data_IF_146376663791
#
_entry.id   IF_146376663791
#
_cell.length_a   1.000
_cell.length_b   1.000
_cell.length_c   1.000
_cell.angle_alpha   90.00
_cell.angle_beta   90.00
_cell.angle_gamma   90.00
#
_symmetry.space_group_name_H-M   'P 1'
#
loop_
_entity.id
_entity.type
_entity.pdbx_description
1 polymer ?
#
# COMPACT_ATOMS: atom_id res chain seq x y z
N UNK A 1 3.20 5.27 -101.02
CA UNK A 1 2.37 4.48 -99.97
C UNK A 1 2.83 3.39 -99.37
N UNK A 2 3.73 3.72 -98.65
CA UNK A 2 4.59 2.20 -97.49
C UNK A 2 5.72 2.72 -96.80
N UNK A 3 5.26 3.50 -95.57
CA UNK A 3 6.42 3.81 -94.80
C UNK A 3 6.58 2.72 -93.60
N UNK A 4 7.78 2.40 -93.07
CA UNK A 4 8.13 2.16 -91.73
C UNK A 4 7.42 1.37 -90.59
N UNK A 5 7.65 -0.01 -91.11
CA UNK A 5 6.76 -0.43 -90.05
C UNK A 5 7.81 -1.63 -89.57
N UNK A 6 8.82 -1.82 -90.22
CA UNK A 6 9.74 -2.73 -89.85
C UNK A 6 11.12 -2.73 -88.61
N UNK A 7 11.02 -1.76 -87.96
CA UNK A 7 12.58 -1.59 -87.43
C UNK A 7 11.94 -1.36 -85.60
N UNK A 8 10.71 -1.92 -85.79
CA UNK A 8 10.75 -2.20 -83.91
C UNK A 8 10.93 -3.89 -83.70
N UNK A 9 10.50 -4.63 -84.73
CA UNK A 9 10.33 -5.88 -84.48
C UNK A 9 11.86 -6.49 -84.28
N UNK A 10 12.83 -6.63 -84.65
CA UNK A 10 14.42 -6.67 -85.01
C UNK A 10 15.13 -6.34 -83.37
N UNK A 11 14.94 -5.46 -82.47
CA UNK A 11 15.04 -4.93 -81.20
C UNK A 11 14.52 -5.89 -80.34
N UNK A 12 13.08 -6.79 -80.63
CA UNK A 12 13.01 -7.71 -79.65
C UNK A 12 13.97 -8.82 -79.62
N UNK A 13 14.80 -9.42 -80.00
CA UNK A 13 15.24 -10.79 -80.37
C UNK A 13 17.18 -10.53 -80.10
N UNK A 14 17.42 -9.75 -78.94
CA UNK A 14 18.14 -9.10 -78.51
C UNK A 14 18.62 -10.16 -77.18
N UNK A 15 19.04 -11.18 -76.31
CA UNK A 15 18.99 -11.77 -75.61
C UNK A 15 19.52 -10.78 -74.17
N UNK A 16 20.40 -9.79 -74.64
CA UNK A 16 19.93 -8.50 -73.56
C UNK A 16 19.14 -7.59 -72.97
N UNK A 17 17.95 -7.75 -73.86
CA UNK A 17 17.14 -7.11 -73.69
C UNK A 17 15.95 -7.62 -72.81
N UNK A 18 16.03 -8.75 -73.34
CA UNK A 18 14.76 -10.13 -72.64
C UNK A 18 15.42 -9.76 -70.98
N UNK A 19 16.57 -9.37 -70.68
CA UNK A 19 17.15 -9.66 -68.86
C UNK A 19 16.54 -8.35 -68.79
N UNK A 20 16.94 -7.22 -69.58
CA UNK A 20 17.15 -5.48 -69.27
C UNK A 20 15.66 -5.24 -69.04
N UNK A 21 14.71 -5.40 -69.59
CA UNK A 21 13.11 -5.29 -69.39
C UNK A 21 12.74 -5.65 -68.40
N UNK A 22 12.86 -7.26 -67.39
CA UNK A 22 12.28 -7.23 -66.39
C UNK A 22 13.24 -6.74 -65.09
N UNK A 23 14.05 -6.46 -65.36
CA UNK A 23 15.19 -5.62 -64.11
C UNK A 23 14.92 -4.79 -64.15
N UNK A 24 14.32 -3.98 -65.41
CA UNK A 24 14.25 -2.30 -65.34
C UNK A 24 12.95 -1.96 -64.36
N UNK A 25 11.83 -3.14 -65.00
CA UNK A 25 10.60 -3.20 -63.81
C UNK A 25 10.92 -3.62 -62.37
N UNK A 26 11.90 -4.43 -62.34
CA UNK A 26 12.08 -4.97 -60.81
C UNK A 26 12.66 -4.35 -59.86
N UNK A 27 13.62 -3.61 -60.41
CA UNK A 27 14.67 -2.77 -59.13
C UNK A 27 13.80 -1.80 -58.77
N UNK A 28 13.03 -0.95 -59.66
CA UNK A 28 12.19 0.52 -59.29
C UNK A 28 11.47 -0.28 -57.81
N UNK A 29 10.45 -1.28 -57.84
CA UNK A 29 9.79 -2.41 -56.96
C UNK A 29 10.27 -3.09 -55.43
N UNK A 30 11.67 -3.21 -56.06
CA UNK A 30 12.47 -4.23 -55.02
C UNK A 30 13.19 -3.03 -54.35
N UNK A 31 13.67 -1.63 -55.07
CA UNK A 31 14.01 -0.66 -53.75
C UNK A 31 13.04 0.42 -53.52
N UNK A 32 11.75 0.10 -53.51
CA UNK A 32 10.62 0.88 -53.16
C UNK A 32 10.19 -0.13 -52.03
N UNK A 33 9.72 -1.19 -51.88
CA UNK A 33 9.88 -2.45 -50.76
C UNK A 33 10.57 -2.12 -49.76
N UNK A 34 12.29 -2.24 -50.12
CA UNK A 34 12.93 -1.60 -49.27
C UNK A 34 12.76 -0.55 -48.17
N UNK A 35 12.91 0.44 -49.03
CA UNK A 35 12.10 1.85 -48.41
C UNK A 35 10.82 1.53 -47.48
N UNK A 36 9.86 1.19 -47.81
CA UNK A 36 8.84 0.96 -47.33
C UNK A 36 8.89 -0.54 -46.16
N UNK A 37 9.86 -1.35 -46.32
CA UNK A 37 10.12 -2.00 -44.93
C UNK A 37 11.53 -0.99 -44.14
N UNK A 38 12.12 0.03 -44.14
CA UNK A 38 12.48 0.77 -43.20
C UNK A 38 11.60 1.88 -42.48
N UNK A 39 11.24 2.51 -43.46
CA UNK A 39 9.81 3.28 -42.98
C UNK A 39 8.73 2.42 -41.67
N UNK A 40 8.35 1.06 -42.55
CA UNK A 40 7.78 0.51 -41.43
C UNK A 40 8.45 0.18 -40.02
N UNK A 41 10.03 0.05 -40.28
CA UNK A 41 10.78 -0.75 -38.92
C UNK A 41 11.00 0.66 -37.75
N UNK A 42 10.82 2.15 -38.90
CA UNK A 42 10.93 2.96 -37.78
C UNK A 42 9.65 3.65 -37.33
N UNK A 43 8.44 3.46 -37.59
CA UNK A 43 6.92 3.88 -37.25
C UNK A 43 7.20 2.28 -36.08
N UNK A 44 7.53 1.49 -36.54
CA UNK A 44 7.44 -0.10 -35.11
C UNK A 44 8.38 0.71 -34.05
N UNK A 45 9.30 1.08 -34.42
CA UNK A 45 10.50 1.37 -32.86
C UNK A 45 9.67 2.30 -32.66
N UNK A 46 9.23 3.54 -32.95
CA UNK A 46 8.60 4.68 -32.72
C UNK A 46 7.32 4.03 -31.33
N UNK A 47 6.44 3.10 -32.03
CA UNK A 47 5.41 2.40 -31.04
C UNK A 47 6.18 1.85 -30.04
N UNK A 48 6.93 0.86 -30.41
CA UNK A 48 7.58 0.02 -29.02
C UNK A 48 8.36 0.94 -28.15
N UNK A 49 8.94 2.26 -28.60
CA UNK A 49 9.62 2.91 -27.45
C UNK A 49 8.34 3.77 -26.38
N UNK A 50 7.06 4.47 -27.33
CA UNK A 50 6.05 5.10 -26.92
C UNK A 50 5.30 3.80 -25.81
N UNK A 51 5.35 2.60 -26.58
CA UNK A 51 4.40 1.66 -25.64
C UNK A 51 4.87 1.29 -24.22
N UNK A 52 6.68 0.93 -24.26
CA UNK A 52 7.80 0.90 -23.13
C UNK A 52 8.01 2.20 -22.01
N UNK A 53 7.48 3.08 -22.54
CA UNK A 53 7.54 4.81 -22.02
C UNK A 53 6.28 4.71 -20.96
N UNK A 54 4.97 4.37 -21.59
CA UNK A 54 3.54 3.94 -20.98
C UNK A 54 3.28 3.06 -20.12
N UNK A 55 4.57 2.14 -20.29
CA UNK A 55 4.51 0.88 -19.29
C UNK A 55 5.11 1.14 -18.20
N UNK A 56 6.06 1.64 -18.37
CA UNK A 56 7.30 2.05 -16.94
C UNK A 56 6.65 2.99 -16.27
N UNK A 57 6.20 3.93 -17.30
CA UNK A 57 5.14 5.61 -16.21
C UNK A 57 4.46 4.62 -15.54
N UNK A 58 3.61 3.98 -16.12
CA UNK A 58 2.34 3.40 -14.92
C UNK A 58 2.96 2.24 -13.61
N UNK A 59 3.95 1.66 -13.89
CA UNK A 59 4.16 0.49 -13.11
C UNK A 59 5.16 1.74 -11.94
N UNK A 60 5.15 2.84 -12.64
CA UNK A 60 6.61 3.23 -11.68
C UNK A 60 5.40 4.57 -10.64
N UNK A 61 4.56 4.63 -11.06
CA UNK A 61 3.50 5.68 -10.33
C UNK A 61 2.80 4.88 -9.27
N UNK A 62 1.83 3.96 -10.12
CA UNK A 62 1.47 2.99 -9.38
C UNK A 62 2.31 2.25 -8.23
N UNK A 63 3.80 1.85 -8.55
CA UNK A 63 4.26 1.08 -7.33
C UNK A 63 4.56 2.47 -6.67
N UNK A 64 4.66 3.58 -6.11
CA UNK A 64 4.29 4.19 -5.02
C UNK A 64 3.39 4.44 -4.22
N UNK A 65 1.75 3.97 -5.14
CA UNK A 65 0.72 3.69 -4.13
C UNK A 65 0.76 2.27 -3.83
N UNK A 66 1.41 1.58 -4.67
CA UNK A 66 1.20 0.24 -3.41
C UNK A 66 2.26 0.11 -2.68
N UNK A 67 3.26 1.07 -2.83
CA UNK A 67 4.52 1.30 -1.74
C UNK A 67 3.81 1.74 -0.26
N UNK A 68 2.83 3.05 -0.31
CA UNK A 68 2.31 3.29 0.44
C UNK A 68 1.25 2.54 1.22
N UNK A 69 0.15 1.95 0.54
CA UNK A 69 -0.50 1.17 0.95
C UNK A 69 0.26 -0.13 1.73
N UNK A 70 0.64 -0.82 1.35
CA UNK A 70 1.57 -1.50 1.99
C UNK A 70 2.12 -0.89 3.09
N UNK A 71 3.06 -0.07 3.42
CA UNK A 71 3.43 0.45 4.25
C UNK A 71 2.68 0.94 5.39
N UNK A 72 1.41 1.27 5.13
CA UNK A 72 0.31 1.70 5.53
C UNK A 72 -0.66 0.47 6.17
N UNK A 73 -0.41 -0.95 5.52
CA UNK A 73 -0.73 -1.96 6.03
C UNK A 73 -0.13 -2.51 7.38
N UNK A 74 1.13 -2.79 6.32
CA UNK A 74 2.34 -2.88 7.89
C UNK A 74 2.20 -2.49 9.27
N UNK A 75 2.35 -1.25 8.99
CA UNK A 75 2.20 -0.33 10.77
C UNK A 75 0.90 -0.69 11.50
N UNK A 76 0.09 -0.76 10.54
CA UNK A 76 -1.64 -0.59 11.11
C UNK A 76 -1.34 -2.23 12.14
N UNK A 77 -0.64 -3.39 11.83
CA UNK A 77 -0.73 -4.80 12.09
C UNK A 77 0.59 -5.44 12.57
N UNK A 78 1.40 -5.52 11.86
CA UNK A 78 2.09 -6.46 11.19
C UNK A 78 3.33 -5.77 12.13
N UNK A 79 4.15 -4.76 12.23
CA UNK A 79 5.17 -3.89 12.47
C UNK A 79 4.80 -3.90 14.44
N UNK A 80 3.38 -3.32 15.09
CA UNK A 80 3.72 -3.36 16.44
C UNK A 80 2.89 -4.26 17.08
N UNK A 81 2.35 -5.67 16.55
CA UNK A 81 2.20 -7.05 16.90
C UNK A 81 4.05 -7.29 17.23
N UNK A 82 4.88 -7.16 16.04
CA UNK A 82 6.44 -7.55 15.48
C UNK A 82 7.14 -6.89 17.15
N UNK A 83 6.96 -5.79 16.96
CA UNK A 83 7.64 -5.11 18.03
C UNK A 83 7.16 -5.40 19.50
N UNK A 84 5.90 -5.60 20.01
CA UNK A 84 5.61 -5.14 21.03
C UNK A 84 5.34 -7.09 21.48
N UNK A 85 5.47 -8.17 20.85
CA UNK A 85 5.89 -9.31 21.21
C UNK A 85 6.99 -10.36 21.41
N UNK A 86 7.94 -9.13 21.07
CA UNK A 86 9.40 -9.09 22.20
C UNK A 86 8.94 -9.29 23.35
N UNK A 87 7.64 -8.52 24.11
CA UNK A 87 7.39 -8.15 25.55
C UNK A 87 6.97 -9.80 25.89
N UNK A 88 7.87 -10.87 26.28
CA UNK A 88 7.60 -11.85 26.38
C UNK A 88 7.65 -12.25 28.16
N UNK A 89 7.99 -11.18 28.86
CA UNK A 89 8.49 -10.87 29.64
C UNK A 89 7.17 -12.33 30.85
N UNK A 90 7.29 -13.00 31.61
CA UNK A 90 6.03 -13.39 32.48
C UNK A 90 6.06 -12.82 33.51
N UNK A 91 5.06 -12.13 34.14
CA UNK A 91 3.95 -11.87 35.15
C UNK A 91 3.90 -12.83 35.65
N UNK A 92 4.48 -12.58 37.03
CA UNK A 92 4.61 -13.25 38.32
C UNK A 92 2.92 -13.22 39.22
N UNK A 93 1.96 -14.23 38.88
CA UNK A 93 1.19 -14.46 39.76
C UNK A 93 1.16 -13.61 41.19
N UNK A 94 0.05 -12.91 41.70
CA UNK A 94 -0.21 -12.70 43.17
C UNK A 94 0.04 -13.80 43.54
N UNK A 95 0.29 -13.99 44.86
CA UNK A 95 0.45 -15.06 45.71
C UNK A 95 -0.03 -14.91 46.92
N UNK A 96 -1.76 -14.77 46.65
CA UNK A 96 -2.57 -14.56 47.18
C UNK A 96 -3.90 -16.02 47.82
N UNK A 97 -4.27 -16.59 48.41
CA UNK A 97 -4.56 -17.50 48.55
C UNK A 97 -5.76 -17.93 47.39
N UNK A 98 -6.36 -17.12 47.34
CA UNK A 98 -7.81 -16.60 46.01
C UNK A 98 -7.46 -16.17 45.19
N UNK A 99 -6.14 -16.31 44.20
CA UNK A 99 -5.55 -15.95 43.11
C UNK A 99 -6.21 -17.76 42.29
N UNK A 100 -6.81 -17.43 41.30
CA UNK A 100 -7.01 -18.33 40.57
C UNK A 100 -6.42 -18.90 39.28
N UNK A 101 -5.12 -18.36 39.41
CA UNK A 101 -3.74 -18.04 38.28
C UNK A 101 -2.56 -18.97 39.14
N UNK A 102 -2.83 -19.10 40.17
CA UNK A 102 -1.81 -19.38 41.19
C UNK A 102 -1.18 -20.72 40.88
N UNK A 103 0.33 -21.27 40.34
CA UNK A 103 0.66 -21.91 39.88
C UNK A 103 0.32 -22.60 38.39
N UNK A 104 0.18 -21.41 37.82
CA UNK A 104 -0.61 -21.69 36.11
C UNK A 104 1.32 -21.23 35.20
N UNK A 105 1.46 -21.10 34.54
CA UNK A 105 1.94 -20.55 33.53
C UNK A 105 1.85 -19.31 33.66
N UNK A 106 2.80 -18.25 33.53
CA UNK A 106 2.40 -16.82 33.45
C UNK A 106 1.93 -15.88 32.52
N UNK A 107 1.20 -14.89 32.75
CA UNK A 107 0.79 -13.53 31.56
C UNK A 107 1.95 -13.18 30.90
N UNK A 108 1.73 -12.88 29.68
CA UNK A 108 3.03 -11.77 29.68
C UNK A 108 2.37 -10.37 29.40
N UNK A 109 4.08 -9.45 29.39
CA UNK A 109 3.58 -8.52 29.09
C UNK A 109 2.58 -7.91 27.74
N UNK A 110 3.10 -8.53 26.84
CA UNK A 110 2.29 -8.13 25.59
C UNK A 110 0.88 -9.08 25.62
N UNK A 111 0.35 -9.81 26.72
CA UNK A 111 -0.97 -10.11 26.63
C UNK A 111 -1.79 -8.89 27.45
N UNK A 112 -1.21 -8.51 28.47
CA UNK A 112 -1.52 -7.33 29.42
C UNK A 112 -2.42 -6.08 28.05
N UNK A 113 -1.46 -5.72 27.28
CA UNK A 113 -2.00 -5.01 26.26
C UNK A 113 -2.82 -5.64 25.42
N UNK A 114 -2.58 -6.84 24.83
CA UNK A 114 -3.33 -7.07 24.26
C UNK A 114 -4.73 -7.72 24.35
N UNK A 115 -5.32 -8.22 25.48
CA UNK A 115 -6.20 -8.60 26.34
C UNK A 115 -6.97 -7.10 26.81
N UNK A 116 -6.23 -5.83 26.38
CA UNK A 116 -7.04 -4.37 26.82
C UNK A 116 -7.46 -3.64 25.41
N UNK A 117 -7.03 -4.46 24.46
CA UNK A 117 -7.40 -4.47 23.08
C UNK A 117 -6.38 -3.32 22.74
N UNK A 118 -5.64 -2.82 22.92
CA UNK A 118 -4.17 -2.05 22.98
C UNK A 118 -3.43 -1.70 21.31
N UNK A 119 -3.05 -3.22 21.86
CA UNK A 119 -2.38 -3.85 20.49
C UNK A 119 -3.17 -5.14 19.66
N UNK A 120 -2.56 -5.06 18.67
CA UNK A 120 -3.40 -6.19 17.79
C UNK A 120 -2.33 -7.53 17.73
N UNK A 121 -2.55 -8.82 17.43
CA UNK A 121 -2.15 -10.08 17.50
C UNK A 121 -2.75 -10.50 15.83
N UNK A 122 -1.90 -11.59 15.84
CA UNK A 122 -1.30 -12.21 14.27
C UNK A 122 -2.25 -13.53 15.00
N UNK A 123 -3.00 -14.49 14.10
CA UNK A 123 -3.74 -15.75 14.26
C UNK A 123 -3.00 -17.08 14.45
N UNK A 124 -3.07 -17.78 14.38
CA UNK A 124 -4.65 -18.47 15.08
C UNK A 124 -4.91 -17.73 16.21
N UNK A 125 -3.77 -17.98 17.30
CA UNK A 125 -4.07 -18.11 19.13
C UNK A 125 -4.95 -16.47 19.01
N UNK A 126 -5.75 -16.23 20.28
CA UNK A 126 -6.07 -14.78 19.94
C UNK A 126 -6.34 -14.70 21.73
N UNK A 127 -5.70 -15.68 22.70
CA UNK A 127 -5.98 -15.87 24.09
C UNK A 127 -4.26 -15.64 24.59
N UNK A 128 -4.39 -16.14 26.07
CA UNK A 128 -2.47 -16.42 26.71
C UNK A 128 -2.14 -16.85 25.24
N UNK A 129 -0.86 -16.28 25.35
CA UNK A 129 0.46 -16.60 24.40
C UNK A 129 0.65 -16.04 23.07
N UNK A 130 -0.92 -15.25 23.05
CA UNK A 130 -0.76 -14.76 21.26
C UNK A 130 0.53 -14.03 20.37
N UNK A 131 1.57 -13.72 21.76
CA UNK A 131 2.61 -13.06 20.88
C UNK A 131 3.32 -14.39 20.55
N UNK A 132 3.40 -15.71 20.55
CA UNK A 132 3.99 -17.00 20.51
C UNK A 132 3.34 -17.41 19.21
N UNK A 133 2.67 -16.55 18.22
CA UNK A 133 2.03 -16.92 17.26
C UNK A 133 2.89 -16.93 16.42
N UNK A 134 3.13 -18.17 15.04
CA UNK A 134 4.45 -18.35 14.15
C UNK A 134 3.78 -16.94 13.25
N UNK A 135 4.99 -16.11 12.78
CA UNK A 135 4.78 -15.26 11.38
C UNK A 135 3.92 -15.77 10.21
N UNK A 136 3.22 -14.99 10.03
CA UNK A 136 2.75 -15.57 8.65
C UNK A 136 3.41 -16.34 7.46
N UNK A 137 2.70 -17.34 6.79
CA UNK A 137 3.67 -18.01 5.76
C UNK A 137 3.59 -16.86 4.56
N UNK A 138 4.49 -16.37 3.90
CA UNK A 138 4.90 -16.17 2.67
C UNK A 138 3.39 -15.95 1.60
N UNK A 139 3.35 -17.18 1.68
CA UNK A 139 1.96 -17.42 0.85
C UNK A 139 0.77 -17.24 1.43
N UNK A 140 0.13 -17.06 2.54
CA UNK A 140 -0.86 -16.45 3.22
C UNK A 140 -1.45 -15.42 2.51
N UNK A 141 -3.30 -15.76 2.41
CA UNK A 141 -4.38 -14.58 1.89
C UNK A 141 -4.24 -14.07 2.75
N UNK A 142 -4.39 -14.02 3.92
CA UNK A 142 -4.79 -13.56 4.86
C UNK A 142 -3.72 -13.77 6.57
N UNK A 143 -3.45 -12.97 7.13
CA UNK A 143 -2.66 -12.38 8.51
C UNK A 143 -3.28 -12.84 9.74
N UNK A 144 -4.87 -13.03 9.30
CA UNK A 144 -5.51 -12.77 10.71
C UNK A 144 -5.64 -11.60 11.67
N UNK A 145 -4.89 -10.28 11.54
CA UNK A 145 -4.31 -9.40 12.44
C UNK A 145 -5.92 -9.01 12.91
N UNK A 146 -5.69 -9.35 14.64
CA UNK A 146 -7.26 -9.01 15.25
C UNK A 146 -6.56 -8.06 16.32
N UNK A 147 -7.48 -6.73 16.77
CA UNK A 147 -7.51 -6.55 18.28
C UNK A 147 -8.15 -7.25 19.32
N UNK A 148 -8.03 -7.55 20.26
CA UNK A 148 -8.59 -8.26 21.06
C UNK A 148 -9.96 -7.28 21.17
N UNK A 149 -11.13 -8.18 20.68
CA UNK A 149 -12.73 -7.30 21.16
C UNK A 149 -12.59 -7.64 22.64
N UNK A 150 -11.94 -6.81 23.38
CA UNK A 150 -12.30 -7.06 25.20
C UNK A 150 -13.55 -7.51 25.26
N UNK A 151 -13.00 -9.11 26.30
CA UNK A 151 -14.11 -9.78 26.62
C UNK A 151 -14.17 -10.21 28.17
N UNK A 152 -13.50 -9.17 28.97
CA UNK A 152 -13.74 -9.59 30.54
C UNK A 152 -14.24 -8.04 31.11
N UNK A 153 -15.13 -7.58 30.93
CA UNK A 153 -15.63 -6.59 31.72
C UNK A 153 -17.27 -6.78 31.89
N UNK A 154 -17.63 -7.85 33.10
CA UNK A 154 -18.95 -6.99 33.58
C UNK A 154 -18.31 -5.87 34.67
N UNK A 155 -18.98 -4.70 33.88
CA UNK A 155 -18.89 -3.52 34.83
C UNK A 155 -17.45 -2.87 35.25
N UNK A 156 -16.92 -2.20 33.96
CA UNK A 156 -15.78 -1.53 34.46
C UNK A 156 -16.61 -0.15 34.46
N UNK A 157 -17.23 0.39 35.13
CA UNK A 157 -17.88 1.39 34.93
C UNK A 157 -16.37 2.73 35.30
N UNK A 158 -17.19 4.06 34.06
CA UNK A 158 -16.26 5.27 34.50
C UNK A 158 -16.63 5.62 36.04
N UNK A 159 -15.76 7.17 36.31
CA UNK A 159 -16.23 7.00 37.75
C UNK A 159 -17.46 7.77 38.00
N UNK A 160 -18.10 7.42 37.07
CA UNK A 160 -20.03 8.13 36.42
C UNK A 160 -20.72 6.73 36.34
N UNK A 161 -20.38 5.57 36.20
CA UNK A 161 -21.46 4.11 36.32
C UNK A 161 -21.45 4.33 35.30
N UNK A 162 -20.95 4.50 34.12
CA UNK A 162 -21.04 3.76 32.78
C UNK A 162 -20.08 2.87 32.35
N UNK A 163 -20.72 1.57 31.29
CA UNK A 163 -19.46 0.77 30.62
C UNK A 163 -18.56 1.35 29.97
N UNK A 164 -17.02 0.65 30.39
CA UNK A 164 -15.89 0.92 29.81
C UNK A 164 -15.86 -0.07 28.67
N UNK A 165 -16.33 1.00 27.80
CA UNK A 165 -15.59 0.58 26.05
C UNK A 165 -15.26 -0.50 25.70
N UNK A 166 -16.57 -1.41 25.39
CA UNK A 166 -15.83 -2.04 24.00
C UNK A 166 -15.88 -1.86 22.68
N UNK A 167 -14.27 -2.25 22.20
CA UNK A 167 -13.90 -2.37 21.07
C UNK A 167 -14.46 -2.25 19.97
N UNK A 168 -16.08 -2.42 19.69
CA UNK A 168 -16.37 -3.09 19.11
C UNK A 168 -16.63 -2.53 17.91
N UNK A 169 -16.31 -1.44 17.64
CA UNK A 169 -16.20 -0.41 16.47
C UNK A 169 -15.33 -0.62 15.84
N UNK A 170 -14.10 -0.78 16.23
CA UNK A 170 -12.61 -0.64 15.59
C UNK A 170 -11.99 -1.59 14.48
N UNK A 171 -12.86 -2.71 14.43
CA UNK A 171 -12.47 -4.19 13.06
C UNK A 171 -13.55 -3.77 11.81
N UNK A 172 -13.85 -2.44 12.06
CA UNK A 172 -15.45 -2.18 10.66
C UNK A 172 -14.12 -1.39 9.59
N UNK A 173 -14.50 -1.64 8.51
CA UNK A 173 -13.73 -0.74 7.40
C UNK A 173 -14.04 0.85 7.70
N UNK A 174 -14.86 1.21 7.96
CA UNK A 174 -14.81 2.07 8.50
C UNK A 174 -14.91 2.77 10.28
N UNK A 175 -14.10 2.34 10.86
CA UNK A 175 -14.06 2.16 12.38
C UNK A 175 -14.72 3.32 13.08
N UNK A 176 -15.36 3.02 14.03
CA UNK A 176 -16.03 4.64 15.05
C UNK A 176 -14.99 5.30 15.36
N UNK A 177 -14.92 6.20 15.87
CA UNK A 177 -13.46 7.13 16.25
C UNK A 177 -13.67 6.72 17.60
N UNK A 178 -11.82 6.45 17.96
CA UNK A 178 -11.75 6.54 19.37
C UNK A 178 -12.32 7.58 19.87
N UNK A 179 -13.04 7.00 21.50
CA UNK A 179 -13.33 7.66 22.32
C UNK A 179 -12.15 7.80 24.03
N UNK A 180 -11.98 8.83 24.43
CA UNK A 180 -11.36 9.01 25.27
C UNK A 180 -11.93 9.05 26.68
N UNK A 181 -11.39 8.50 27.39
CA UNK A 181 -10.05 7.80 27.80
C UNK A 181 -9.88 5.95 27.23
N UNK A 182 -8.82 6.02 26.45
CA UNK A 182 -8.50 4.76 26.50
C UNK A 182 -7.56 3.56 27.16
N UNK A 183 -8.47 2.66 27.87
CA UNK A 183 -7.80 1.54 28.84
C UNK A 183 -7.16 1.03 28.10
N UNK A 184 -5.45 0.89 28.38
CA UNK A 184 -4.44 0.28 27.51
C UNK A 184 -3.99 -0.98 27.84
N UNK A 185 -4.31 -1.15 29.15
CA UNK A 185 -3.86 -2.20 29.98
C UNK A 185 -5.15 -2.87 30.70
N UNK A 186 -4.79 -4.40 30.60
CA UNK A 186 -6.21 -5.05 31.16
C UNK A 186 -5.91 -5.02 32.60
N UNK A 187 -6.92 -4.40 33.66
CA UNK A 187 -6.81 -3.81 34.99
C UNK A 187 -7.16 -5.66 35.58
N UNK A 188 -7.80 -6.64 35.49
CA UNK A 188 -7.98 -7.63 36.42
C UNK A 188 -6.92 -8.43 36.42
N UNK A 189 -5.59 -8.16 35.15
CA UNK A 189 -4.70 -8.68 35.08
C UNK A 189 -3.62 -8.23 35.51
N UNK A 190 -3.58 -6.64 35.97
CA UNK A 190 -2.76 -6.13 37.05
C UNK A 190 -2.95 -6.70 38.28
N UNK A 191 -4.17 -6.55 38.58
CA UNK A 191 -4.60 -6.88 40.08
C UNK A 191 -4.79 -8.46 40.34
N UNK A 192 -4.35 -9.09 39.43
CA UNK A 192 -3.86 -10.62 39.65
C UNK A 192 -2.68 -11.98 39.59
N UNK A 193 -1.76 -10.45 38.76
CA UNK A 193 -0.55 -10.52 38.40
C UNK A 193 0.22 -9.09 38.70
N UNK A 194 1.53 -9.96 39.33
CA UNK A 194 2.06 -9.18 39.81
C UNK A 194 3.01 -8.07 38.69
N UNK A 195 2.68 -6.85 38.35
CA UNK A 195 3.54 -5.38 37.29
C UNK A 195 4.10 -4.81 38.75
N UNK A 196 5.07 -5.07 38.77
CA UNK A 196 6.49 -4.31 39.43
C UNK A 196 6.64 -3.06 38.77
N UNK A 197 6.17 -1.89 39.54
CA UNK A 197 5.67 -0.88 38.46
C UNK A 197 6.98 -0.43 38.16
N UNK A 198 8.39 -0.76 38.38
CA UNK A 198 9.99 0.28 38.58
C UNK A 198 10.95 -0.84 37.59
N UNK A 199 10.22 -1.91 37.23
CA UNK A 199 11.55 -3.10 36.78
C UNK A 199 10.31 -3.37 35.32
N UNK A 200 9.14 -4.06 35.19
CA UNK A 200 7.91 -3.87 34.52
C UNK A 200 7.12 -3.00 34.10
N UNK A 201 6.53 -2.67 34.84
CA UNK A 201 5.52 -1.46 34.24
C UNK A 201 5.95 -0.31 33.86
N UNK A 202 6.94 0.33 34.27
CA UNK A 202 7.59 1.57 33.59
C UNK A 202 8.25 1.43 31.91
N UNK A 203 8.90 0.54 32.38
CA UNK A 203 9.42 0.25 31.06
C UNK A 203 8.80 -0.33 29.66
N UNK A 204 7.20 -0.92 30.17
CA UNK A 204 6.45 -1.90 29.06
C UNK A 204 5.59 -0.72 28.70
N UNK A 205 5.08 0.53 29.76
CA UNK A 205 4.06 2.12 29.48
C UNK A 205 5.23 2.47 28.08
N UNK A 206 6.66 3.10 28.92
CA UNK A 206 7.65 3.92 27.53
C UNK A 206 7.45 3.07 26.45
N UNK A 207 7.94 1.50 26.64
CA UNK A 207 7.91 0.63 24.98
C UNK A 207 6.97 1.21 24.24
N UNK A 208 5.30 1.06 24.47
CA UNK A 208 4.34 0.86 23.79
C UNK A 208 4.12 2.19 23.56
N UNK A 209 4.11 3.65 24.66
CA UNK A 209 4.12 4.76 24.13
C UNK A 209 5.33 5.56 22.59
N UNK A 210 6.59 5.00 22.95
CA UNK A 210 7.78 5.32 21.54
C UNK A 210 7.28 4.34 20.86
N UNK A 211 6.59 3.16 20.68
CA UNK A 211 6.65 2.25 19.67
C UNK A 211 5.20 3.15 18.95
N UNK A 212 4.39 3.51 19.30
CA UNK A 212 3.12 3.84 18.68
C UNK A 212 3.26 5.51 18.13
N UNK A 213 3.99 6.14 19.00
CA UNK A 213 4.67 7.79 18.61
C UNK A 213 4.98 7.45 16.99
N UNK A 214 6.25 6.76 16.98
CA UNK A 214 7.14 6.20 16.29
C UNK A 214 6.39 5.65 14.62
N UNK A 215 5.06 4.85 15.19
CA UNK A 215 3.86 4.65 14.28
C UNK A 215 3.74 5.97 13.28
N UNK A 216 2.83 6.56 14.14
CA UNK A 216 2.63 7.56 14.10
C UNK A 216 3.17 9.08 13.37
N UNK A 217 4.62 8.90 13.44
CA UNK A 217 5.56 9.99 12.63
C UNK A 217 5.57 9.27 11.32
N UNK A 218 6.09 7.95 11.55
CA UNK A 218 6.23 6.84 10.54
C UNK A 218 4.96 7.17 9.07
N UNK A 219 4.06 6.98 9.85
CA UNK A 219 2.92 6.93 8.62
C UNK A 219 2.84 8.90 8.25
N UNK A 220 2.52 9.60 9.24
CA UNK A 220 3.00 11.25 8.54
C UNK A 220 3.81 11.45 7.19
N UNK A 221 4.94 11.06 7.66
CA UNK A 221 6.14 10.92 6.85
C UNK A 221 5.75 10.22 5.63
N UNK A 222 5.15 9.21 5.70
CA UNK A 222 5.33 8.13 4.19
C UNK A 222 3.99 9.23 4.06
N UNK A 223 2.57 9.43 4.29
CA UNK A 223 1.58 10.14 3.98
C UNK A 223 1.94 11.34 2.90
N UNK A 224 2.77 11.81 3.51
CA UNK A 224 3.56 13.29 2.98
C UNK A 224 4.76 13.12 1.65
N UNK A 225 5.50 11.95 2.08
CA UNK A 225 6.11 11.71 0.76
C UNK A 225 4.98 11.15 -0.39
N UNK A 226 3.84 10.62 -0.12
CA UNK A 226 3.13 10.03 -1.29
C UNK A 226 2.41 11.11 -1.68
N UNK A 227 2.32 11.78 -0.90
CA UNK A 227 1.42 13.42 -1.56
C UNK A 227 2.18 14.05 -2.32
N UNK A 228 3.70 14.15 -2.24
CA UNK A 228 4.59 14.67 -2.72
C UNK A 228 4.86 13.74 -4.22
N UNK A 229 5.03 12.94 -4.22
CA UNK A 229 5.56 11.86 -5.51
C UNK A 229 4.20 11.68 -6.59
N UNK A 230 3.50 11.58 -5.65
CA UNK A 230 2.00 11.38 -6.80
C UNK A 230 1.28 12.96 -7.09
N UNK A 231 1.51 14.35 -6.92
CA UNK A 231 1.16 15.27 -6.95
C UNK A 231 1.13 15.56 -8.70
N UNK A 232 0.04 15.69 -9.03
CA UNK A 232 0.16 16.21 -10.55
C UNK A 232 0.32 14.36 -11.68
N UNK A 233 0.49 13.46 -11.08
CA UNK A 233 0.98 12.61 -11.71
C UNK A 233 2.50 12.78 -12.18
N UNK A 234 3.24 13.10 -11.13
CA UNK A 234 4.76 13.89 -11.82
C UNK A 234 5.57 12.30 -11.75
N UNK A 235 5.48 11.87 -11.17
CA UNK A 235 6.64 10.35 -11.32
C UNK A 235 5.79 9.73 -12.65
N UNK A 236 5.04 9.30 -13.10
CA UNK A 236 4.08 8.95 -14.64
C UNK A 236 5.08 10.00 -15.08
N UNK A 237 4.54 11.19 -15.27
CA UNK A 237 5.25 12.21 -16.53
C UNK A 237 6.67 12.62 -16.63
N UNK A 238 7.15 12.32 -15.37
CA UNK A 238 8.68 12.02 -15.55
C UNK A 238 9.48 10.58 -16.35
N UNK A 239 8.81 9.60 -15.62
CA UNK A 239 8.82 8.35 -16.17
C UNK A 239 8.64 8.06 -17.63
N UNK A 240 7.30 8.80 -18.45
CA UNK A 240 7.43 8.61 -19.49
C UNK A 240 8.15 9.75 -20.47
N UNK A 241 8.50 10.96 -20.09
CA UNK A 241 9.35 11.60 -20.91
C UNK A 241 10.79 11.01 -20.99
N UNK A 242 11.03 10.71 -20.20
CA UNK A 242 12.57 9.81 -20.07
C UNK A 242 12.98 9.09 -21.10
N UNK A 243 11.81 8.54 -21.57
CA UNK A 243 11.41 7.37 -22.30
C UNK A 243 11.21 7.38 -23.76
N UNK A 244 10.78 8.88 -23.77
CA UNK A 244 10.80 9.34 -25.04
C UNK A 244 10.79 10.41 -25.89
N UNK A 245 11.21 10.87 -26.89
CA UNK A 245 11.79 11.77 -27.77
C UNK A 245 11.22 13.09 -28.20
N UNK A 246 10.15 13.29 -27.90
CA UNK A 246 9.17 13.48 -29.08
C UNK A 246 8.39 14.71 -28.40
N UNK A 247 8.55 14.39 -27.37
CA UNK A 247 7.34 15.81 -26.18
C UNK A 247 8.26 16.79 -25.51
N UNK A 248 7.84 17.81 -25.44
CA UNK A 248 8.03 18.46 -23.81
C UNK A 248 7.70 18.03 -22.92
N UNK A 249 9.24 18.30 -21.38
CA UNK A 249 8.06 18.20 -20.24
C UNK A 249 7.11 18.05 -19.55
N UNK A 250 6.39 19.58 -19.91
CA UNK A 250 5.77 19.72 -19.51
C UNK A 250 4.05 19.38 -20.03
N UNK A 251 4.31 18.86 -21.24
CA UNK A 251 3.40 18.13 -22.27
C UNK A 251 3.22 16.72 -22.29
N UNK A 252 4.45 16.13 -22.25
CA UNK A 252 4.45 14.87 -22.19
C UNK A 252 3.28 13.86 -21.17
N UNK A 253 2.83 12.87 -21.89
CA UNK A 253 1.98 12.28 -21.02
C UNK A 253 0.79 12.69 -20.65
N UNK A 254 0.75 13.72 -21.26
CA UNK A 254 -0.50 14.51 -20.43
C UNK A 254 -2.49 13.98 -20.57
N UNK A 255 -2.30 13.13 -21.44
CA UNK A 255 -4.43 12.62 -21.92
C UNK A 255 -3.86 11.25 -20.69
N UNK A 256 -2.57 10.29 -20.81
CA UNK A 256 -2.41 9.20 -19.50
C UNK A 256 -2.39 9.71 -18.07
N UNK A 257 -1.89 10.75 -17.92
CA UNK A 257 -1.68 11.41 -16.28
C UNK A 257 -3.00 12.27 -16.28
N UNK A 258 -3.69 12.12 -16.48
CA UNK A 258 -4.74 13.30 -16.49
C UNK A 258 -5.84 11.82 -16.07
N UNK A 259 -5.70 10.74 -16.86
CA UNK A 259 -6.72 9.45 -16.62
C UNK A 259 -6.45 9.00 -15.19
N UNK A 260 -5.44 8.78 -15.22
CA UNK A 260 -4.47 8.06 -13.99
C UNK A 260 -4.79 8.99 -12.31
N UNK A 261 -4.24 10.36 -12.33
CA UNK A 261 -4.85 11.34 -11.68
C UNK A 261 -6.17 11.16 -10.12
N UNK A 262 -6.74 10.92 -10.72
CA UNK A 262 -8.12 10.45 -9.50
C UNK A 262 -7.60 9.68 -8.96
N UNK A 263 -6.94 8.72 -9.08
CA UNK A 263 -6.47 7.02 -8.53
C UNK A 263 -5.57 7.36 -7.60
N UNK A 264 -4.55 8.40 -7.95
CA UNK A 264 -3.09 8.54 -7.19
C UNK A 264 -3.27 9.06 -5.64
N UNK A 265 -4.66 9.60 -5.45
CA UNK A 265 -4.65 10.30 -4.42
C UNK A 265 -5.81 9.29 -3.75
N UNK A 266 -5.61 8.39 -2.49
CA UNK A 266 -6.12 7.52 -1.71
C UNK A 266 -6.22 8.18 -0.52
N UNK A 267 -7.58 8.56 -0.11
CA UNK A 267 -7.87 9.17 0.86
C UNK A 267 -7.50 8.12 2.50
N UNK A 268 -6.66 8.25 3.13
CA UNK A 268 -6.75 7.42 4.45
C UNK A 268 -6.77 8.70 5.97
N UNK A 269 -7.62 8.01 6.83
CA UNK A 269 -7.82 8.85 8.17
C UNK A 269 -6.84 7.77 9.26
N UNK A 270 -6.28 8.88 10.07
CA UNK A 270 -5.84 7.71 11.43
C UNK A 270 -6.93 8.21 12.34
N UNK A 271 -6.74 6.37 13.01
CA UNK A 271 -7.60 6.60 14.95
C UNK A 271 -5.88 6.87 15.78
N UNK A 272 -6.59 7.38 16.99
CA UNK A 272 -5.75 8.50 17.31
C UNK A 272 -6.54 8.89 18.89
N UNK A 273 -5.60 8.52 19.74
CA UNK A 273 -5.97 8.84 21.01
C UNK A 273 -5.25 10.05 21.60
N UNK A 274 -6.08 11.11 22.97
CA UNK A 274 -4.85 11.78 23.42
C UNK A 274 -4.87 11.51 25.04
N UNK A 275 -6.23 10.89 25.39
CA UNK A 275 -6.10 10.53 27.12
C UNK A 275 -5.94 8.86 27.00
N UNK A 276 -4.96 8.35 27.83
CA UNK A 276 -4.72 7.09 28.03
C UNK A 276 -4.34 6.50 29.26
N UNK A 277 -5.40 5.36 29.33
CA UNK A 277 -4.89 4.96 30.92
C UNK A 277 -4.65 3.59 31.09
N UNK A 278 -3.14 3.87 31.60
CA UNK A 278 -2.30 2.32 32.16
C UNK A 278 -3.12 1.65 34.02
N UNK A 279 -2.40 0.68 33.87
CA UNK A 279 -2.73 0.32 35.55
C UNK A 279 -1.46 -0.23 35.78
N UNK A 280 -1.23 -0.33 36.92
CA UNK A 280 0.36 -0.66 38.03
C UNK A 280 0.09 -1.50 38.97
N UNK A 281 0.96 -2.14 39.59
CA UNK A 281 0.22 -3.17 40.81
C UNK A 281 1.24 -2.23 41.75
N UNK A 282 1.13 -1.96 43.12
CA UNK A 282 2.28 -1.15 43.74
C UNK A 282 2.97 -3.08 45.06
N UNK A 283 3.44 -3.60 43.81
CA UNK A 283 4.06 -4.60 45.00
C UNK A 283 5.56 -4.20 45.41
N UNK A 284 5.83 -4.05 46.75
CA UNK A 284 7.54 -3.88 47.06
C UNK A 284 8.17 -2.75 47.43
N UNK A 285 7.73 -1.41 46.45
CA UNK A 285 8.45 -0.09 46.42
C UNK A 285 7.82 0.98 47.74
N UNK A 286 6.57 0.49 48.03
CA UNK A 286 5.90 2.12 48.50
C UNK A 286 5.16 1.80 50.01
N UNK A 287 5.86 0.72 50.49
CA UNK A 287 5.07 -0.22 52.12
C UNK A 287 4.29 -1.12 51.88
N UNK A 288 4.33 -1.62 52.85
CA UNK A 288 3.16 -3.06 52.67
C UNK A 288 2.22 -2.90 53.40
N UNK A 289 1.12 -3.12 51.93
CA UNK A 289 -0.28 -3.04 52.50
C UNK A 289 -0.80 -3.08 50.98
N UNK A 290 -0.87 -2.48 50.18
CA UNK A 290 -1.89 -2.81 48.98
C UNK A 290 -2.10 -3.24 48.12
N UNK A 291 -2.80 -4.74 48.41
CA UNK A 291 -3.20 -5.21 47.00
C UNK A 291 -4.37 -4.09 46.24
N UNK A 292 -3.68 -4.16 44.66
CA UNK A 292 -4.96 -3.95 43.77
C UNK A 292 -4.06 -2.85 42.52
N UNK A 293 -5.01 -2.78 41.17
CA UNK A 293 -4.25 -2.36 40.41
C UNK A 293 -5.07 -0.31 40.42
N UNK A 294 -3.82 0.86 40.86
CA UNK A 294 -3.80 1.66 40.19
C UNK A 294 -3.88 2.48 39.19
N UNK A 295 -4.94 3.38 38.70
CA UNK A 295 -4.90 3.95 37.40
C UNK A 295 -3.99 5.29 37.05
N UNK A 296 -3.09 5.00 35.82
CA UNK A 296 -2.20 5.49 36.15
C UNK A 296 -2.54 6.69 34.48
N UNK A 297 -3.05 8.33 34.33
CA UNK A 297 -3.60 8.94 33.46
C UNK A 297 -2.79 9.59 33.04
N UNK A 298 -2.56 9.35 31.65
CA UNK A 298 -1.33 9.61 30.29
C UNK A 298 -2.16 10.57 29.50
N UNK A 299 -1.93 11.58 29.46
CA UNK A 299 -2.12 12.89 28.27
C UNK A 299 -1.79 13.21 27.53
N UNK A 300 -0.89 12.00 26.09
CA UNK A 300 -0.37 13.08 24.97
C UNK A 300 0.21 14.39 25.16
N UNK A 301 -0.45 15.37 24.94
CA UNK A 301 -0.61 16.46 24.57
C UNK A 301 0.02 17.15 25.97
N UNK A 302 -0.08 16.81 26.86
CA UNK A 302 0.32 17.18 28.82
C UNK A 302 1.70 16.53 28.96
N UNK A 303 1.35 15.10 28.96
CA UNK A 303 2.86 14.41 29.70
C UNK A 303 3.78 14.03 28.51
N UNK A 304 3.21 14.34 27.53
CA UNK A 304 4.63 13.64 26.82
C UNK A 304 4.98 14.82 25.47
N UNK A 305 4.35 16.22 25.61
CA UNK A 305 4.21 17.20 25.00
C UNK A 305 4.66 16.50 23.40
N UNK A 306 3.56 15.52 23.02
CA UNK A 306 3.14 15.04 21.29
C UNK A 306 2.27 15.01 21.10
N UNK A 307 1.59 14.48 19.65
CA UNK A 307 0.43 14.72 18.82
C UNK A 307 -0.57 13.55 19.87
N UNK A 308 -1.46 13.77 19.36
CA UNK A 308 -2.70 11.97 20.07
C UNK A 308 -1.83 10.77 19.49
N UNK A 309 -1.97 9.56 20.76
CA UNK A 309 -0.95 8.21 19.94
C UNK A 309 -1.51 7.65 18.80
N UNK A 310 -1.18 7.36 17.88
CA UNK A 310 -1.51 6.54 16.61
C UNK A 310 -2.29 5.29 17.46
N UNK A 311 -3.04 4.67 16.57
CA UNK A 311 -3.11 3.16 16.71
C UNK A 311 -3.12 3.05 15.33
N UNK A 312 -4.16 3.31 14.30
CA UNK A 312 -3.95 2.80 12.90
C UNK A 312 -4.69 3.65 12.17
N UNK A 313 -4.29 3.56 10.62
CA UNK A 313 -4.96 4.36 10.05
C UNK A 313 -5.62 3.20 8.83
N UNK A 314 -6.78 4.07 8.50
CA UNK A 314 -7.90 3.17 7.30
C UNK A 314 -8.17 4.03 6.44
N UNK A 315 -8.52 3.30 5.35
CA UNK A 315 -8.99 4.04 3.58
C UNK A 315 -10.29 4.51 3.92
N UNK A 316 -10.45 5.71 3.27
CA UNK A 316 -11.71 6.06 3.54
C UNK A 316 -12.37 5.80 2.57
N UNK A 317 -13.82 5.88 2.34
CA UNK A 317 -14.96 5.26 1.86
C UNK A 317 -15.05 5.70 0.31
N UNK A 318 -14.42 6.95 -0.17
CA UNK A 318 -13.92 7.59 -1.43
C UNK A 318 -12.92 6.89 -2.12
N UNK A 319 -11.63 6.65 -1.31
CA UNK A 319 -10.47 5.92 -1.36
C UNK A 319 -10.39 4.46 -1.47
N UNK A 320 -11.93 3.64 -1.02
CA UNK A 320 -12.03 2.06 -0.85
C UNK A 320 -12.33 1.88 -2.48
N UNK A 321 -13.32 3.17 -2.97
CA UNK A 321 -14.36 2.98 -4.15
C UNK A 321 -12.84 2.85 -5.18
N UNK A 322 -11.94 3.48 -5.42
CA UNK A 322 -10.72 3.89 -6.32
C UNK A 322 -10.06 2.57 -5.90
N UNK A 323 -9.75 1.77 -4.87
CA UNK A 323 -9.26 0.80 -4.98
C UNK A 323 -10.07 -0.05 -5.39
N UNK A 324 -11.29 -0.54 -5.49
CA UNK A 324 -12.08 -1.29 -6.74
C UNK A 324 -11.73 -1.01 -8.14
N UNK A 325 -11.78 0.27 -8.32
CA UNK A 325 -11.54 0.12 -9.21
C UNK A 325 -10.46 0.15 -10.41
N UNK A 326 -9.38 0.27 -9.12
CA UNK A 326 -7.68 -0.24 -9.56
C UNK A 326 -7.52 -2.23 -9.57
N UNK A 327 -8.84 -2.54 -9.15
CA UNK A 327 -8.61 -3.53 -9.37
C UNK A 327 -8.92 -4.52 -10.30
N UNK A 328 -10.21 -3.77 -11.16
CA UNK A 328 -10.81 -3.84 -12.65
C UNK A 328 -10.11 -3.63 -13.36
N UNK A 329 -9.20 -2.34 -12.91
CA UNK A 329 -8.19 -1.52 -14.51
C UNK A 329 -8.61 -0.59 -14.46
N UNK A 330 -7.44 0.18 -15.18
CA UNK A 330 -7.65 1.70 -15.38
C UNK A 330 -7.03 1.27 -16.75
N UNK A 331 -7.56 1.47 -17.79
CA UNK A 331 -7.10 1.83 -19.13
C UNK A 331 -6.47 3.06 -19.64
N UNK A 332 -5.18 3.17 -19.66
CA UNK A 332 -4.45 4.45 -20.20
C UNK A 332 -4.10 4.12 -21.69
N UNK A 333 -4.58 5.61 -22.21
CA UNK A 333 -4.34 5.74 -23.75
C UNK A 333 -3.26 6.82 -23.94
N UNK A 334 -2.00 6.60 -24.83
CA UNK A 334 -1.29 8.06 -25.08
C UNK A 334 -1.20 8.41 -26.63
N UNK A 335 -1.52 9.59 -26.97
CA UNK A 335 -1.48 9.43 -28.71
C UNK A 335 0.31 9.76 -28.20
N UNK A 336 0.38 9.89 -29.46
CA UNK A 336 1.96 9.65 -29.91
C UNK A 336 2.45 10.53 -31.00
N UNK A 337 3.56 11.04 -31.54
CA UNK A 337 3.96 12.09 -32.98
C UNK A 337 4.65 10.29 -33.99
N UNK A 338 4.58 10.55 -34.80
CA UNK A 338 5.19 9.61 -36.15
C UNK A 338 6.01 10.16 -36.37
N UNK A 339 7.57 9.57 -36.65
CA UNK A 339 8.85 10.27 -37.26
C UNK A 339 8.06 10.56 -38.77
N UNK A 340 8.45 11.72 -39.05
CA UNK A 340 8.38 11.92 -40.74
C UNK A 340 8.91 10.36 -41.41
N UNK A 341 8.20 10.25 -42.96
CA UNK A 341 8.51 9.25 -43.24
C UNK A 341 9.02 10.03 -44.58
N UNK A 342 9.88 8.84 -45.67
CA UNK A 342 10.66 9.70 -46.89
C UNK A 342 9.48 10.20 -47.65
N UNK A 343 8.17 9.70 -47.54
CA UNK A 343 7.24 10.18 -48.86
C UNK A 343 6.80 11.33 -48.07
N UNK A 344 6.80 11.95 -46.86
CA UNK A 344 6.29 12.84 -46.08
C UNK A 344 4.49 12.82 -46.47
N UNK A 345 4.44 11.52 -46.28
CA UNK A 345 2.67 11.14 -46.40
C UNK A 345 2.67 11.71 -44.61
N UNK A 346 1.48 12.60 -44.05
CA UNK A 346 0.92 12.67 -42.75
C UNK A 346 -0.13 11.51 -42.46
N UNK A 347 0.22 10.67 -41.83
CA UNK A 347 -0.50 8.96 -41.42
C UNK A 347 -1.24 10.05 -40.01
N UNK A 348 -0.71 10.61 -39.53
CA UNK A 348 -1.07 11.33 -38.16
C UNK A 348 -2.83 12.28 -38.01
N UNK A 349 -2.82 12.84 -39.64
CA UNK A 349 -4.30 13.16 -39.48
C UNK A 349 -5.25 12.53 -39.60
N UNK A 350 -5.25 11.33 -39.68
CA UNK A 350 -6.19 10.09 -40.59
C UNK A 350 -5.74 8.73 -39.32
N UNK A 351 -4.98 8.43 -38.56
CA UNK A 351 -5.00 7.47 -37.70
C UNK A 351 -4.80 7.59 -36.22
N UNK A 352 -4.48 8.93 -36.10
CA UNK A 352 -4.18 9.36 -34.55
C UNK A 352 -3.67 8.05 -33.93
N UNK A 353 -1.95 7.66 -33.95
CA UNK A 353 -1.58 7.19 -33.36
C UNK A 353 -1.56 6.99 -31.69
N UNK A 354 -1.84 5.65 -31.09
CA UNK A 354 -1.95 5.65 -29.53
C UNK A 354 -1.06 4.46 -29.23
N UNK A 355 -0.77 4.28 -28.24
CA UNK A 355 -0.08 3.28 -27.46
C UNK A 355 -1.47 3.16 -26.37
N UNK A 356 -1.47 1.95 -25.99
CA UNK A 356 -2.36 1.48 -24.67
C UNK A 356 -2.27 0.84 -23.20
N UNK A 357 -2.47 0.51 -21.92
CA UNK A 357 -2.21 -0.33 -21.00
C UNK A 357 -3.18 0.13 -19.93
N UNK A 358 -3.36 -1.40 -19.16
CA UNK A 358 -4.25 -1.04 -18.74
C UNK A 358 -3.80 -1.78 -17.21
N UNK A 359 -3.61 -0.54 -16.21
CA UNK A 359 -2.99 -1.05 -15.07
C UNK A 359 -3.91 -1.48 -14.01
N UNK A 360 -3.28 -2.62 -13.27
CA UNK A 360 -4.09 -3.11 -12.68
C UNK A 360 -3.35 -3.13 -11.11
N UNK A 361 -4.27 -2.09 -10.42
CA UNK A 361 -3.61 -2.86 -8.30
C UNK A 361 -4.44 -3.50 -7.21
N UNK A 362 -3.85 -5.19 -7.42
CA UNK A 362 -4.62 -5.80 -6.56
C UNK A 362 -4.26 -6.51 -5.30
N UNK A 363 -4.65 -6.32 -4.32
CA UNK A 363 -4.11 -7.56 -2.81
C UNK A 363 -5.07 -7.96 -2.66
N UNK A 364 -4.68 -9.52 -2.14
CA UNK A 364 -5.25 -10.97 -1.89
C UNK A 364 -7.21 -10.86 -1.66
N UNK A 365 -7.43 -9.46 -1.40
CA UNK A 365 -8.85 -9.43 -0.71
C UNK A 365 -9.49 -9.34 -1.71
N UNK A 366 -11.26 -9.57 -1.64
CA UNK A 366 -12.01 -9.73 -2.72
C UNK A 366 -12.63 -7.95 -2.82
N UNK A 367 -12.15 -6.98 -1.78
CA UNK A 367 -12.47 -5.55 -1.91
C UNK A 367 -11.84 -4.92 -2.28
N UNK A 368 -10.35 -5.35 -2.49
CA UNK A 368 -9.30 -4.83 -2.88
C UNK A 368 -9.05 -3.81 -1.57
N UNK A 369 -9.09 -3.98 0.18
CA UNK A 369 -8.38 -3.34 0.83
C UNK A 369 -7.89 -3.91 1.63
N UNK A 370 -6.84 -3.93 1.50
CA UNK A 370 -5.49 -4.13 2.46
C UNK A 370 -5.03 -4.04 3.79
N UNK A 371 -6.04 -2.70 3.54
CA UNK A 371 -5.06 -1.38 4.70
C UNK A 371 -5.83 -1.95 6.28
N UNK A 372 -7.00 -1.85 6.01
CA UNK A 372 -7.63 -2.08 7.31
C UNK A 372 -9.48 -2.34 6.97
N UNK A 373 -10.24 -3.62 7.83
CA UNK A 373 -9.50 -3.75 9.16
C UNK A 373 -8.94 -5.09 9.69
N UNK A 374 -8.33 -5.70 8.67
CA UNK A 374 -7.25 -7.10 9.06
C UNK A 374 -5.79 -6.27 7.79
N UNK A 375 -5.44 -6.14 8.20
CA UNK A 375 -4.32 -5.20 7.24
C UNK A 375 -3.28 -6.64 6.64
N UNK A 376 -3.04 -6.61 5.48
CA UNK A 376 -1.87 -7.77 4.97
C UNK A 376 -1.20 -6.48 3.54
N UNK A 377 0.00 -6.59 4.33
CA UNK A 377 1.09 -5.49 2.88
C UNK A 377 1.41 -6.58 1.12
N UNK A 378 0.19 -6.51 0.85
CA UNK A 378 0.44 -7.67 -0.63
C UNK A 378 -0.32 -7.02 -1.66
N UNK A 379 0.10 -5.56 -1.62
CA UNK A 379 -0.73 -4.89 -3.12
C UNK A 379 0.05 -5.41 -4.27
N UNK A 380 0.31 -5.77 -5.14
CA UNK A 380 0.79 -5.84 -6.34
C UNK A 380 0.13 -4.71 -7.31
N UNK A 381 0.99 -4.66 -8.90
CA UNK A 381 0.79 -4.29 -9.79
C UNK A 381 1.00 -5.06 -10.98
N UNK A 382 0.15 -5.09 -11.84
CA UNK A 382 0.47 -5.64 -13.30
C UNK A 382 -0.20 -4.48 -14.37
N UNK A 383 0.53 -4.74 -15.28
CA UNK A 383 0.60 -4.46 -16.45
C UNK A 383 -0.44 -5.50 -17.44
N UNK A 384 -1.41 -5.00 -17.96
CA UNK A 384 -1.59 -5.45 -19.47
C UNK A 384 -1.84 -4.57 -20.66
N UNK A 385 -1.08 -4.76 -21.25
CA UNK A 385 -1.07 -3.92 -22.80
C UNK A 385 -1.53 -4.11 -23.12
#
# INVERSE_FOLDING_TARGET
MRLKRLSLFHALHNRRAQLLLPAALLLPIFVLVIYLLVEVTKVSIAKVRNQFALDNAAYSQMSTVSLFLNATAYLNGGLPFRVLSTYADELKPVDATNNPYRGQEGWTVFDLFYQAGAVPSVGPDYDKNAHKNPAPSPASTDWKIHYAQYSGIEEQTDDAGNPAYVRSGWEKETPDAIKDPVWVMNREMVETHYIIAKEVGIPAITAYLSTYVQLGDTFNLQKDLYKKLTRNAHIFREGYYLNVDDCKKNECARQSASRLLPFLNIPTKRQEADDLVFHLSAASNFGEGSGGAWKVPWKMTRDANADPLFFFAYVEPSGRSKLRTLKKGISLKQNFKLPRNHFNINLESKYKPAVRNTIVMSCPRGNNNCVWPNPIPKYTIMLRP
#
